data_IF_103017766830
#
_entry.id   IF_103017766830
#
_cell.length_a   1.000
_cell.length_b   1.000
_cell.length_c   1.000
_cell.angle_alpha   90.00
_cell.angle_beta   90.00
_cell.angle_gamma   90.00
#
_symmetry.space_group_name_H-M   'P 1'
#
loop_
_entity.id
_entity.type
_entity.pdbx_description
1 polymer ?
#
# COMPACT_ATOMS: atom_id res chain seq x y z
N UNK A 1 -13.09 10.06 -3.21
CA UNK A 1 -12.62 9.30 -1.64
C UNK A 1 -12.05 11.06 -0.55
N UNK A 2 -12.88 10.98 1.18
CA UNK A 2 -12.37 12.33 1.34
C UNK A 2 -11.15 12.23 1.53
N UNK A 3 -10.30 11.20 2.23
CA UNK A 3 -9.19 11.34 2.65
C UNK A 3 -7.55 11.84 1.44
N UNK A 4 -8.39 11.84 0.32
CA UNK A 4 -7.77 11.76 -0.96
C UNK A 4 -6.70 12.96 -0.90
N UNK A 5 -7.34 13.88 -1.16
CA UNK A 5 -6.60 15.50 -1.12
C UNK A 5 -5.45 15.45 0.29
N UNK A 6 -5.57 15.02 0.98
CA UNK A 6 -4.84 15.26 2.02
C UNK A 6 -3.75 14.07 1.94
N UNK A 7 -3.73 12.27 1.68
CA UNK A 7 -2.90 11.99 1.55
C UNK A 7 -2.23 12.10 -0.39
N UNK A 8 -2.22 12.69 -1.16
CA UNK A 8 -1.90 13.78 -2.38
C UNK A 8 -0.98 14.16 -1.33
N UNK A 9 -1.22 15.07 -0.82
CA UNK A 9 -0.23 15.84 -0.73
C UNK A 9 0.84 16.06 0.66
N UNK A 10 0.42 14.66 0.93
CA UNK A 10 1.26 14.29 2.44
C UNK A 10 2.74 13.49 1.46
N UNK A 11 1.87 12.87 0.57
CA UNK A 11 2.68 12.49 -0.40
C UNK A 11 3.35 13.17 -1.25
N UNK A 12 3.45 13.75 -1.98
CA UNK A 12 4.28 14.89 -2.90
C UNK A 12 5.00 15.55 -1.77
N UNK A 13 5.01 16.04 -0.10
CA UNK A 13 5.96 16.23 0.65
C UNK A 13 6.78 15.17 0.90
N UNK A 14 6.32 13.67 0.79
CA UNK A 14 7.33 12.82 1.55
C UNK A 14 8.59 12.24 0.00
N UNK A 15 7.76 12.56 -1.08
CA UNK A 15 8.29 12.26 -2.25
C UNK A 15 9.15 13.32 -3.29
N UNK A 16 8.86 14.76 -2.79
CA UNK A 16 9.58 15.86 -3.19
C UNK A 16 9.34 16.00 -4.76
N UNK A 17 7.69 15.73 -5.13
CA UNK A 17 7.04 15.58 -6.26
C UNK A 17 5.83 16.87 -6.27
N UNK A 18 5.37 17.29 -7.25
CA UNK A 18 4.06 18.14 -7.80
C UNK A 18 2.71 17.19 -7.07
N UNK A 19 2.23 17.60 -6.17
CA UNK A 19 0.70 17.18 -5.68
C UNK A 19 -0.27 16.55 -6.87
N UNK A 20 0.30 17.52 -8.04
CA UNK A 20 -0.88 17.40 -9.27
C UNK A 20 -0.14 16.05 -10.16
N UNK A 21 0.86 15.36 -10.13
CA UNK A 21 1.26 14.44 -10.50
C UNK A 21 1.04 12.64 -9.73
N UNK A 22 0.53 13.35 -8.28
CA UNK A 22 0.39 12.13 -7.22
C UNK A 22 -1.57 11.85 -7.85
N UNK A 23 -1.38 11.04 -8.86
CA UNK A 23 -2.65 10.50 -9.83
C UNK A 23 -3.08 9.18 -8.78
N UNK A 24 -4.56 8.70 -8.60
CA UNK A 24 -4.86 7.63 -7.86
C UNK A 24 -4.34 6.82 -8.18
N UNK A 25 -3.93 6.03 -9.60
CA UNK A 25 -3.49 4.63 -9.91
C UNK A 25 -2.11 4.95 -10.58
N UNK A 26 -1.12 5.67 -10.08
CA UNK A 26 0.10 5.87 -10.52
C UNK A 26 0.68 5.09 -9.90
N UNK A 27 1.84 4.58 -9.98
CA UNK A 27 2.60 3.32 -9.57
C UNK A 27 3.76 4.37 -8.63
N UNK A 28 3.68 4.56 -7.34
CA UNK A 28 4.59 4.96 -6.49
C UNK A 28 6.28 5.02 -6.86
N UNK A 29 6.32 3.19 -7.32
CA UNK A 29 8.09 3.28 -7.45
C UNK A 29 8.04 3.44 -8.84
N UNK A 30 7.46 2.63 -10.20
CA UNK A 30 7.39 2.95 -11.31
C UNK A 30 6.93 4.83 -11.60
N UNK A 31 6.34 5.33 -11.66
CA UNK A 31 5.63 6.45 -11.71
C UNK A 31 6.17 7.38 -11.37
N UNK A 32 6.50 7.36 -9.34
CA UNK A 32 6.77 8.03 -8.97
C UNK A 32 8.25 8.52 -8.30
N UNK A 33 9.07 7.56 -8.56
CA UNK A 33 10.42 7.10 -8.41
C UNK A 33 10.35 7.26 -6.60
N UNK A 34 9.74 6.31 -5.89
CA UNK A 34 9.80 6.28 -4.62
C UNK A 34 10.85 4.91 -4.43
N UNK A 35 11.20 5.70 -3.20
CA UNK A 35 12.30 4.52 -2.41
C UNK A 35 11.74 4.03 -1.59
N UNK A 36 12.49 2.85 -0.82
CA UNK A 36 12.07 2.23 0.29
C UNK A 36 12.04 3.24 1.66
N UNK A 37 12.50 3.72 1.50
CA UNK A 37 12.95 5.32 2.59
C UNK A 37 11.95 5.78 2.32
N UNK A 38 11.36 6.57 1.47
CA UNK A 38 10.42 6.99 1.29
C UNK A 38 8.68 6.60 1.51
N UNK A 39 9.10 5.39 1.40
CA UNK A 39 7.02 4.76 1.87
C UNK A 39 7.10 4.59 3.42
N UNK A 40 8.58 4.72 4.15
CA UNK A 40 8.45 5.26 5.68
C UNK A 40 8.32 6.19 5.90
N UNK A 41 8.34 7.28 5.58
CA UNK A 41 8.55 8.47 5.47
C UNK A 41 6.95 8.99 5.41
N UNK A 42 6.62 8.50 4.29
CA UNK A 42 5.02 8.79 3.84
C UNK A 42 4.27 8.16 4.73
N UNK A 43 4.26 6.80 5.45
CA UNK A 43 3.80 6.07 6.36
C UNK A 43 3.82 7.32 7.60
N UNK A 44 4.62 7.49 7.87
CA UNK A 44 5.42 8.56 9.54
C UNK A 44 3.83 9.59 9.48
N UNK A 45 4.54 10.28 8.08
CA UNK A 45 3.78 11.73 7.41
C UNK A 45 2.32 11.28 7.64
N UNK A 46 1.57 9.92 7.24
CA UNK A 46 -0.09 9.53 6.95
C UNK A 46 -0.28 9.78 8.20
N UNK A 47 0.62 8.81 9.54
CA UNK A 47 0.18 8.39 10.66
C UNK A 47 0.03 10.00 11.33
N UNK A 48 0.91 10.83 11.37
CA UNK A 48 0.84 12.13 12.29
C UNK A 48 -0.44 13.16 11.64
N UNK A 49 -0.54 13.05 10.42
CA UNK A 49 -1.36 13.86 9.71
C UNK A 49 -3.25 13.25 10.34
N UNK A 50 -3.36 11.88 10.25
CA UNK A 50 -4.56 11.49 10.11
C UNK A 50 -4.97 10.72 11.70
N UNK A 51 -3.55 11.08 12.70
CA UNK A 51 -3.59 10.88 13.74
C UNK A 51 -3.88 9.22 14.31
N UNK A 52 -3.55 8.32 13.02
CA UNK A 52 -3.76 6.81 13.27
C UNK A 52 -2.17 6.00 13.47
N UNK A 53 -2.78 4.58 13.29
CA UNK A 53 -1.74 3.84 13.52
C UNK A 53 -1.15 2.65 12.65
N UNK A 54 -0.42 3.05 11.63
CA UNK A 54 0.01 2.01 10.41
C UNK A 54 1.31 1.26 10.77
N UNK A 55 1.27 0.00 10.91
CA UNK A 55 1.80 -0.75 11.43
C UNK A 55 3.23 -0.75 10.49
N UNK A 56 4.24 -0.31 10.33
CA UNK A 56 5.57 -0.36 9.10
C UNK A 56 5.56 -1.40 8.36
N UNK A 57 5.75 -2.83 9.18
CA UNK A 57 6.03 -3.65 8.59
C UNK A 57 4.97 -4.40 8.09
N UNK A 58 3.92 -3.92 7.99
CA UNK A 58 2.79 -5.47 7.88
C UNK A 58 1.62 -4.48 7.00
N UNK A 59 2.55 -3.69 5.76
CA UNK A 59 1.35 -3.71 4.33
C UNK A 59 1.26 -4.88 4.17
N UNK A 60 2.48 -5.74 3.87
CA UNK A 60 2.12 -6.93 2.86
C UNK A 60 2.14 -7.60 3.90
N UNK A 61 2.49 -8.03 5.12
CA UNK A 61 1.29 -8.95 6.20
C UNK A 61 -0.06 -8.92 6.41
N UNK A 62 -0.73 -7.34 5.99
CA UNK A 62 -2.24 -7.45 6.57
C UNK A 62 -2.27 -7.81 4.52
N UNK A 63 -2.05 -7.59 3.85
CA UNK A 63 -1.98 -8.08 2.06
C UNK A 63 -2.39 -9.28 2.19
N UNK A 64 -1.19 -10.06 2.92
CA UNK A 64 -1.37 -11.33 3.59
C UNK A 64 -3.19 -11.44 3.98
N UNK A 65 -3.36 -11.31 4.69
CA UNK A 65 -4.56 -11.58 5.86
C UNK A 65 -4.44 -12.54 6.72
N UNK A 66 -5.42 -13.30 6.73
CA UNK A 66 -5.71 -14.63 7.66
C UNK A 66 -4.31 -15.71 7.45
N UNK A 67 -3.66 -15.86 6.02
CA UNK A 67 -3.54 -16.37 5.24
C UNK A 67 -1.80 -17.22 5.78
N UNK A 68 -1.64 -18.64 5.93
CA UNK A 68 -0.27 -18.73 6.56
C UNK A 68 1.00 -18.95 5.65
N UNK A 69 1.69 -17.89 5.92
CA UNK A 69 3.56 -17.62 5.56
C UNK A 69 3.49 -18.91 4.26
N UNK A 70 3.62 -19.82 4.21
CA UNK A 70 3.90 -21.11 3.32
C UNK A 70 2.72 -21.31 2.44
N UNK A 71 1.36 -20.40 2.80
CA UNK A 71 0.28 -20.78 1.47
C UNK A 71 0.37 -19.58 1.04
N UNK A 72 0.99 -18.09 1.74
CA UNK A 72 1.45 -16.92 0.52
C UNK A 72 2.22 -17.00 -0.04
N UNK A 73 3.28 -17.57 0.36
CA UNK A 73 4.54 -17.62 -0.41
C UNK A 73 5.58 -18.99 -0.34
N UNK A 74 6.09 -19.48 -1.91
CA UNK A 74 7.26 -20.54 -1.46
C UNK A 74 8.58 -19.62 -1.98
N UNK A 75 9.87 -19.82 -1.46
CA UNK A 75 10.65 -18.76 -1.55
C UNK A 75 11.00 -17.94 -2.17
N UNK A 76 10.35 -17.44 -1.80
CA UNK A 76 10.35 -15.94 -1.92
C UNK A 76 9.32 -15.32 -3.07
N UNK A 77 8.68 -16.61 -3.44
CA UNK A 77 7.25 -16.59 -5.01
C UNK A 77 6.08 -16.35 -4.13
N UNK A 78 5.07 -15.13 -4.67
CA UNK A 78 3.65 -15.54 -4.36
C UNK A 78 3.47 -16.34 -4.68
N UNK A 79 2.65 -17.71 -4.19
CA UNK A 79 1.75 -18.48 -4.80
C UNK A 79 0.68 -18.40 -5.26
N UNK A 80 -0.52 -18.86 -5.95
CA UNK A 80 -1.32 -18.78 -6.34
C UNK A 80 -2.47 -18.32 -5.33
N UNK A 81 -2.86 -18.66 -4.24
CA UNK A 81 -3.38 -18.34 -2.91
C UNK A 81 -2.99 -17.11 -2.54
N UNK A 82 -1.68 -16.51 -2.20
CA UNK A 82 -1.16 -15.34 -2.31
C UNK A 82 -1.47 -14.25 -3.09
N UNK A 83 -1.66 -15.09 -4.44
CA UNK A 83 -2.23 -13.68 -5.67
C UNK A 83 -3.24 -13.37 -5.51
N UNK A 84 -4.58 -14.14 -5.11
CA UNK A 84 -5.98 -14.00 -5.22
C UNK A 84 -6.18 -13.30 -3.67
N UNK A 85 -5.26 -13.47 -2.51
CA UNK A 85 -4.96 -13.18 -1.67
C UNK A 85 -4.84 -11.38 -1.53
N UNK A 86 -3.50 -11.17 -2.75
CA UNK A 86 -3.07 -10.00 -2.91
C UNK A 86 -4.47 -9.23 -3.72
N UNK A 87 -4.86 -9.87 -4.62
CA UNK A 87 -5.91 -8.88 -6.03
C UNK A 87 -6.81 -8.84 -4.71
N UNK A 88 -7.54 -9.71 -3.75
CA UNK A 88 -8.86 -9.27 -3.11
C UNK A 88 -8.28 -7.83 -1.95
N UNK A 89 -6.78 -7.84 -1.76
CA UNK A 89 -6.50 -6.69 -0.81
C UNK A 89 -6.17 -5.80 -1.43
N UNK A 90 -5.64 -5.42 -2.98
CA UNK A 90 -5.66 -4.52 -3.44
C UNK A 90 -6.39 -4.28 -4.65
N UNK A 91 -7.87 -4.40 -4.43
CA UNK A 91 -8.89 -4.37 -5.07
C UNK A 91 -9.21 -3.31 -6.02
N UNK A 92 -8.39 -2.00 -5.84
CA UNK A 92 -8.64 -1.24 -6.68
C UNK A 92 -7.33 -1.34 -7.70
N UNK A 93 -6.59 -2.36 -7.82
CA UNK A 93 -5.54 -2.44 -9.08
C UNK A 93 -6.26 -3.52 -10.09
N UNK A 94 -5.69 -3.24 -11.56
CA UNK A 94 -6.53 -4.32 -12.50
C UNK A 94 -5.48 -5.50 -12.27
N UNK A 95 -6.09 -6.42 -13.14
CA UNK A 95 -5.49 -8.08 -12.48
C UNK A 95 -4.16 -8.31 -13.68
N UNK A 96 -3.75 -7.36 -14.77
CA UNK A 96 -2.78 -7.45 -15.30
C UNK A 96 -1.58 -7.06 -14.48
N UNK A 97 -1.31 -6.33 -13.88
CA UNK A 97 -0.44 -5.31 -12.70
C UNK A 97 0.06 -6.72 -12.13
N UNK A 98 -0.66 -7.58 -11.85
CA UNK A 98 -0.39 -9.12 -11.19
C UNK A 98 0.87 -9.79 -11.52
N UNK A 99 1.82 -9.65 -12.33
CA UNK A 99 2.64 -10.98 -13.12
C UNK A 99 3.12 -12.00 -12.31
N UNK A 100 2.95 -13.31 -13.19
CA UNK A 100 3.10 -14.21 -12.30
C UNK A 100 4.52 -15.19 -13.14
N UNK A 101 5.12 -15.46 -12.26
CA UNK A 101 5.52 -15.31 -11.02
C UNK A 101 6.02 -14.36 -11.00
N UNK A 102 5.30 -13.75 -9.30
CA UNK A 102 5.44 -12.42 -8.77
C UNK A 102 6.50 -13.04 -7.07
N UNK A 103 7.61 -12.10 -7.29
CA UNK A 103 8.16 -11.98 -6.42
C UNK A 103 7.63 -11.05 -4.95
N UNK A 104 7.57 -11.84 -3.66
CA UNK A 104 7.35 -11.35 -2.09
C UNK A 104 7.55 -9.43 -2.37
N UNK A 105 9.38 -9.23 -2.56
CA UNK A 105 9.80 -8.43 -2.75
C UNK A 105 9.46 -7.42 -3.63
N UNK A 106 8.92 -7.60 -5.18
CA UNK A 106 8.35 -7.05 -5.62
C UNK A 106 6.74 -6.36 -5.49
N UNK A 107 6.01 -7.08 -4.23
CA UNK A 107 4.62 -6.27 -3.92
C UNK A 107 4.70 -4.66 -3.56
N UNK A 108 5.19 -3.63 -3.34
CA UNK A 108 5.38 -2.68 -3.12
C UNK A 108 5.16 -1.99 -4.32
N UNK A 109 6.07 -2.42 -5.28
CA UNK A 109 5.58 -2.03 -7.15
C UNK A 109 4.63 -1.78 -7.36
N UNK A 110 3.28 -2.78 -6.41
CA UNK A 110 1.89 -2.55 -6.95
C UNK A 110 1.14 -1.02 -6.28
N UNK A 111 2.24 -0.96 -5.05
CA UNK A 111 1.27 0.20 -4.14
C UNK A 111 1.13 1.41 -5.16
N UNK A 112 -0.02 2.47 -5.30
CA UNK A 112 -0.64 3.92 -5.59
C UNK A 112 -1.50 4.66 -4.44
N UNK A 113 -1.55 5.88 -4.89
CA UNK A 113 -2.26 6.66 -3.89
C UNK A 113 -3.55 5.99 -3.28
N UNK A 114 -4.10 5.09 -4.54
CA UNK A 114 -5.26 4.47 -3.80
C UNK A 114 -5.34 3.41 -2.63
N UNK A 115 -3.73 2.78 -2.94
CA UNK A 115 -3.60 1.88 -1.58
C UNK A 115 -3.65 2.11 -0.52
N UNK A 116 -2.76 3.79 -0.48
CA UNK A 116 -2.77 4.48 1.11
C UNK A 116 -4.00 5.21 1.51
N UNK A 117 -4.78 5.51 0.69
CA UNK A 117 -5.90 5.74 1.01
C UNK A 117 -6.90 4.63 1.39
N UNK A 118 -6.67 3.62 1.06
CA UNK A 118 -7.67 2.54 1.29
C UNK A 118 -6.89 2.57 2.90
N UNK A 119 -5.78 2.22 3.08
CA UNK A 119 -5.14 1.56 4.15
C UNK A 119 -5.40 3.21 5.26
N UNK A 120 -5.12 4.66 4.66
CA UNK A 120 -5.75 5.14 5.86
C UNK A 120 -7.61 5.08 6.14
N UNK A 121 -8.14 4.74 5.16
CA UNK A 121 -9.66 4.44 5.67
C UNK A 121 -10.11 3.39 6.48
N UNK A 122 -8.93 2.09 6.32
CA UNK A 122 -8.81 0.77 7.39
C UNK A 122 -8.66 1.15 8.53
N UNK A 123 -7.17 1.60 8.93
CA UNK A 123 -6.66 2.11 10.18
C UNK A 123 -7.57 3.40 11.17
N UNK A 124 -8.18 4.32 9.84
CA UNK A 124 -9.28 4.86 11.02
C UNK A 124 -10.41 4.44 11.24
N UNK A 125 -11.22 3.21 10.46
CA UNK A 125 -11.72 2.53 11.64
C UNK A 125 -11.71 1.62 12.97
N UNK A 126 -9.82 1.20 12.38
CA UNK A 126 -9.89 -0.06 13.36
C UNK A 126 -9.38 0.80 14.88
N UNK A 127 -9.16 2.29 14.32
CA UNK A 127 -8.95 3.36 16.02
C UNK A 127 -9.85 3.89 16.36
N UNK A 128 -11.11 3.83 15.73
CA UNK A 128 -12.77 4.40 15.78
C UNK A 128 -13.04 3.11 16.56
N UNK A 129 -12.88 1.78 16.60
CA UNK A 129 -13.84 0.50 17.06
C UNK A 129 -12.78 0.22 18.32
N UNK A 130 -11.77 0.90 18.21
CA UNK A 130 -10.84 0.74 19.36
C UNK A 130 -10.95 1.52 20.98
N UNK A 131 -11.74 2.68 20.54
CA UNK A 131 -12.16 3.73 21.68
C UNK A 131 -13.57 3.58 22.02
#
# INVERSE_FOLDING_TARGET
>A
MAVYPKVAETMADALGCDVEDVKLDVSLIEGLDAESIDFLDMVFRLERAFKIKIPRGKIVENARGDLPEAEFEQKGIVTEKGLAQLKTYLSELPADRFKVPMKVADIPRLFTPETFCKLVVRAQKEAQAAA
#
